data_IF_325181902342
#
_entry.id   IF_325181902342
#
_cell.length_a   1.000
_cell.length_b   1.000
_cell.length_c   1.000
_cell.angle_alpha   90.00
_cell.angle_beta   90.00
_cell.angle_gamma   90.00
#
_symmetry.space_group_name_H-M   'P 1'
#
loop_
_entity.id
_entity.type
_entity.pdbx_description
1 polymer ?
#
# COMPACT_ATOMS: atom_id res chain seq x y z
N UNK A 1 22.67 19.76 -21.23
CA UNK A 1 22.16 18.32 -20.77
C UNK A 1 21.06 18.21 -20.15
N UNK A 2 19.78 18.08 -20.73
CA UNK A 2 18.81 18.24 -20.21
C UNK A 2 18.05 17.21 -19.22
N UNK A 3 18.46 17.40 -17.96
CA UNK A 3 17.26 16.50 -17.10
C UNK A 3 16.33 16.95 -17.43
N UNK A 4 15.03 16.25 -17.58
CA UNK A 4 13.64 16.30 -17.76
C UNK A 4 12.95 16.21 -16.28
N UNK A 5 13.34 17.38 -15.76
CA UNK A 5 11.78 17.70 -14.68
C UNK A 5 10.68 17.53 -15.57
N UNK A 6 9.82 16.39 -15.38
CA UNK A 6 8.17 16.31 -15.40
C UNK A 6 7.94 17.30 -14.30
N UNK A 7 7.23 18.37 -14.61
CA UNK A 7 6.41 19.03 -13.86
C UNK A 7 5.04 17.69 -13.84
N UNK A 8 5.05 16.85 -12.50
CA UNK A 8 3.99 16.08 -12.30
C UNK A 8 2.62 17.22 -12.00
N UNK A 9 1.31 17.98 -13.50
CA UNK A 9 0.34 18.55 -13.12
C UNK A 9 -0.55 17.75 -13.59
N UNK A 10 -0.92 16.31 -12.91
CA UNK A 10 -2.22 15.94 -13.46
C UNK A 10 -2.93 15.68 -11.43
N UNK A 11 -4.61 15.82 -11.54
CA UNK A 11 -4.98 15.56 -10.23
C UNK A 11 -5.10 14.20 -10.35
N UNK A 12 -4.28 13.48 -10.73
CA UNK A 12 -4.39 12.05 -10.08
C UNK A 12 -3.89 11.54 -9.11
N UNK A 13 -4.70 10.45 -8.13
CA UNK A 13 -3.80 9.90 -6.91
C UNK A 13 -2.42 9.50 -6.77
N UNK A 14 -1.54 10.81 -7.16
CA UNK A 14 -0.06 10.20 -6.60
C UNK A 14 0.08 10.50 -5.65
N UNK A 15 0.00 9.22 -4.86
CA UNK A 15 0.56 9.21 -3.84
C UNK A 15 2.22 9.08 -3.86
N UNK A 16 2.71 10.44 -3.84
CA UNK A 16 4.08 10.56 -4.03
C UNK A 16 4.87 9.79 -3.04
N UNK A 17 4.62 8.18 -2.95
CA UNK A 17 4.85 7.55 -1.99
C UNK A 17 6.22 6.43 -2.20
N UNK A 18 7.87 6.62 -2.16
CA UNK A 18 8.56 6.05 -2.49
C UNK A 18 8.99 4.95 -1.70
N UNK A 19 8.08 3.57 -2.42
CA UNK A 19 8.15 2.00 -1.79
C UNK A 19 10.11 1.59 -1.83
N UNK A 20 10.41 1.42 -0.79
CA UNK A 20 11.93 0.50 -1.00
C UNK A 20 11.54 -0.82 0.08
N UNK A 21 12.22 -1.91 -1.17
CA UNK A 21 11.68 -3.49 -0.45
C UNK A 21 12.36 -3.97 -1.00
N UNK A 22 13.33 -5.43 0.08
CA UNK A 22 13.92 -6.44 -0.17
C UNK A 22 13.14 -7.26 -1.46
N UNK A 23 11.74 -7.38 -1.34
CA UNK A 23 11.15 -8.64 -2.38
C UNK A 23 10.86 -9.87 -1.63
N UNK A 24 11.55 -10.09 -0.59
CA UNK A 24 11.56 -11.85 0.01
C UNK A 24 10.63 -11.55 1.21
N UNK A 25 10.37 -12.99 1.40
CA UNK A 25 9.69 -13.18 2.71
C UNK A 25 10.89 -13.23 4.21
N UNK A 26 10.49 -12.63 4.91
CA UNK A 26 11.42 -12.07 6.10
C UNK A 26 11.82 -10.16 6.35
N UNK A 27 12.02 -10.08 4.77
CA UNK A 27 12.67 -8.81 4.00
C UNK A 27 11.36 -7.52 4.79
N UNK A 28 12.34 -6.80 4.73
CA UNK A 28 11.91 -5.45 5.20
C UNK A 28 11.13 -4.27 3.60
N UNK A 29 10.29 -3.90 4.59
CA UNK A 29 9.01 -2.54 2.92
C UNK A 29 9.31 -1.86 3.97
N UNK A 30 9.20 -0.32 3.29
CA UNK A 30 9.04 0.60 3.80
C UNK A 30 8.45 1.44 2.73
N UNK A 31 7.52 2.61 2.85
CA UNK A 31 7.17 3.96 2.08
C UNK A 31 7.30 5.36 2.97
N UNK A 32 7.49 6.40 2.10
CA UNK A 32 8.08 7.36 2.12
C UNK A 32 7.29 8.05 1.54
N UNK A 33 6.72 9.22 2.15
CA UNK A 33 6.23 10.60 1.06
C UNK A 33 5.53 12.11 2.16
N UNK A 34 4.98 12.23 1.48
CA UNK A 34 3.95 13.93 2.10
C UNK A 34 2.57 13.78 1.56
N UNK A 35 2.26 14.11 2.79
CA UNK A 35 0.64 14.27 3.23
C UNK A 35 0.12 15.19 3.64
N UNK A 36 -0.07 16.48 3.19
CA UNK A 36 -0.56 18.00 4.12
C UNK A 36 0.51 18.52 3.90
N UNK A 37 1.76 18.29 3.92
CA UNK A 37 3.18 18.78 3.96
C UNK A 37 3.80 18.48 4.99
N UNK A 38 3.31 16.93 5.25
CA UNK A 38 4.11 16.51 6.36
C UNK A 38 4.54 15.03 5.86
N UNK A 39 5.76 14.63 6.21
CA UNK A 39 5.93 13.80 5.77
C UNK A 39 5.07 12.23 6.65
N UNK A 40 4.88 11.18 5.73
CA UNK A 40 4.66 9.91 6.77
C UNK A 40 5.36 8.80 6.32
N UNK A 41 5.38 8.58 7.12
CA UNK A 41 6.67 6.82 7.09
C UNK A 41 6.03 5.85 7.32
N UNK A 42 6.16 4.46 6.56
CA UNK A 42 5.29 3.62 6.76
C UNK A 42 6.72 2.49 6.80
N UNK A 43 6.33 1.23 7.76
CA UNK A 43 7.20 0.36 7.88
C UNK A 43 6.86 -1.10 7.85
N UNK A 44 7.59 -1.66 7.85
CA UNK A 44 6.63 -3.21 7.38
C UNK A 44 7.49 -4.52 7.63
N UNK A 45 7.25 -5.40 7.16
CA UNK A 45 8.16 -6.91 6.90
C UNK A 45 6.84 -7.52 5.65
N UNK A 46 8.12 -8.08 4.80
CA UNK A 46 7.28 -9.05 3.93
C UNK A 46 7.09 -10.62 4.92
N UNK A 47 5.72 -10.88 4.53
CA UNK A 47 5.38 -12.03 5.37
C UNK A 47 5.26 -13.50 4.21
N UNK A 48 4.57 -13.30 3.05
CA UNK A 48 4.87 -13.74 2.31
C UNK A 48 4.99 -13.11 0.56
N UNK A 49 5.62 -14.01 -0.27
CA UNK A 49 5.96 -13.58 -2.24
C UNK A 49 5.74 -14.92 -2.64
N UNK A 50 4.85 -14.88 -3.44
CA UNK A 50 4.76 -15.60 -4.62
C UNK A 50 4.10 -14.72 -5.60
N UNK A 51 5.18 -15.20 -6.65
CA UNK A 51 5.34 -14.24 -7.71
C UNK A 51 3.95 -14.66 -8.92
N UNK A 52 3.50 -13.44 -9.42
CA UNK A 52 1.92 -13.57 -9.59
C UNK A 52 0.81 -14.12 -8.46
N UNK A 53 1.04 -14.74 -7.50
CA UNK A 53 -0.18 -15.00 -6.84
C UNK A 53 -0.52 -14.50 -5.82
N UNK A 54 0.54 -13.83 -4.79
CA UNK A 54 0.44 -13.39 -3.50
C UNK A 54 1.04 -12.68 -3.19
N UNK A 55 1.03 -11.54 -2.00
CA UNK A 55 1.80 -10.74 -1.78
C UNK A 55 1.32 -10.58 -0.27
N UNK A 56 1.70 -10.30 0.48
CA UNK A 56 1.39 -10.50 1.85
C UNK A 56 2.58 -9.92 2.57
N UNK A 57 2.59 -8.22 3.37
CA UNK A 57 3.49 -7.87 4.44
C UNK A 57 2.51 -7.01 5.79
N UNK A 58 3.05 -6.77 6.90
CA UNK A 58 3.01 -6.25 7.84
C UNK A 58 2.72 -4.48 7.30
N UNK A 59 2.00 -3.68 7.84
CA UNK A 59 2.60 -2.12 7.53
C UNK A 59 2.31 -1.22 9.35
N UNK A 60 3.01 -0.20 9.35
CA UNK A 60 3.03 0.29 10.40
C UNK A 60 3.03 2.17 10.05
N UNK A 61 2.12 2.55 10.01
CA UNK A 61 2.19 4.38 10.22
C UNK A 61 2.86 4.93 11.31
N UNK A 62 4.50 5.79 10.92
CA UNK A 62 4.94 6.21 12.21
C UNK A 62 4.01 7.63 12.78
N UNK A 63 3.12 8.23 11.85
CA UNK A 63 2.50 8.85 12.21
C UNK A 63 1.47 8.97 13.09
N UNK A 64 1.31 7.58 13.32
CA UNK A 64 0.12 6.97 14.18
C UNK A 64 0.47 7.20 15.51
N UNK A 65 1.97 7.84 16.02
CA UNK A 65 2.25 7.65 17.12
C UNK A 65 2.36 6.81 18.30
N UNK A 66 2.01 5.71 18.06
CA UNK A 66 1.79 4.34 18.81
C UNK A 66 3.17 3.87 18.96
N UNK A 67 3.33 2.58 20.09
CA UNK A 67 4.45 2.45 20.58
C UNK A 67 4.68 1.47 19.16
N UNK A 68 6.00 0.96 18.99
CA UNK A 68 6.16 -0.01 17.87
C UNK A 68 6.26 -1.43 18.56
N UNK A 69 5.11 -1.85 18.62
CA UNK A 69 5.06 -3.06 19.10
C UNK A 69 3.79 -4.09 18.07
N UNK A 70 4.01 -5.40 17.81
CA UNK A 70 3.82 -6.30 16.85
C UNK A 70 1.68 -5.88 16.65
N UNK A 71 1.43 -5.99 17.93
CA UNK A 71 -0.01 -5.35 17.75
C UNK A 71 -0.57 -4.10 17.15
N UNK A 72 0.27 -2.80 17.08
CA UNK A 72 -0.02 -2.21 16.47
C UNK A 72 -0.16 -1.84 14.53
N UNK A 73 1.06 -3.35 14.19
CA UNK A 73 0.83 -3.64 12.78
C UNK A 73 -0.58 -4.00 12.04
N UNK A 74 -0.99 -3.54 11.02
CA UNK A 74 -1.66 -3.96 10.28
C UNK A 74 -1.16 -4.83 9.28
N UNK A 75 -2.19 -5.91 8.70
CA UNK A 75 -1.45 -7.12 7.63
C UNK A 75 -2.59 -6.85 6.11
N UNK A 76 -1.48 -6.72 5.23
CA UNK A 76 -1.98 -6.23 3.89
C UNK A 76 -1.55 -7.77 2.90
N UNK A 77 -3.11 -7.88 2.24
CA UNK A 77 -2.70 -9.46 1.79
C UNK A 77 -3.29 -9.01 0.29
N UNK A 78 -2.36 -8.88 -0.87
CA UNK A 78 -2.73 -8.86 -2.18
C UNK A 78 -2.62 -10.56 -2.64
N UNK A 79 -3.68 -10.73 -3.67
CA UNK A 79 -4.06 -11.81 -4.32
C UNK A 79 -4.28 -11.55 -5.77
N UNK A 80 -3.65 -12.44 -6.27
CA UNK A 80 -4.32 -12.15 -7.70
C UNK A 80 -4.77 -13.74 -8.43
N UNK A 81 -5.70 -13.74 -9.06
CA UNK A 81 -6.08 -15.14 -9.42
C UNK A 81 -6.64 -14.89 -11.49
N UNK A 82 -6.38 -15.74 -12.58
CA UNK A 82 -6.37 -15.01 -13.63
C UNK A 82 -7.76 -16.22 -13.95
N UNK A 83 -8.58 -15.36 -14.66
CA UNK A 83 -9.75 -15.83 -15.71
C UNK A 83 -9.99 -15.66 -17.01
N UNK A 84 -8.92 -16.36 -17.41
CA UNK A 84 -9.28 -16.52 -18.53
C UNK A 84 -8.28 -14.82 -19.35
N UNK A 85 -8.39 -13.76 -19.76
CA UNK A 85 -7.77 -13.23 -20.07
C UNK A 85 -8.26 -12.06 -19.26
N UNK A 86 -8.37 -12.17 -17.93
CA UNK A 86 -8.97 -10.99 -17.17
C UNK A 86 -8.31 -11.75 -15.54
N UNK A 87 -7.89 -10.68 -14.91
CA UNK A 87 -7.06 -10.88 -13.68
C UNK A 87 -8.20 -10.67 -12.41
N UNK A 88 -8.30 -11.29 -11.80
CA UNK A 88 -9.17 -10.54 -10.59
C UNK A 88 -7.67 -10.23 -9.53
N UNK A 89 -7.82 -8.87 -9.11
CA UNK A 89 -7.01 -8.39 -7.86
C UNK A 89 -7.90 -8.11 -6.54
N UNK A 90 -7.86 -9.41 -5.23
CA UNK A 90 -8.33 -9.16 -4.01
C UNK A 90 -7.00 -8.33 -2.98
N UNK A 91 -8.25 -7.39 -2.53
CA UNK A 91 -6.99 -6.85 -1.21
C UNK A 91 -7.56 -6.77 0.41
N UNK A 92 -6.71 -7.59 0.98
CA UNK A 92 -7.17 -7.73 2.36
C UNK A 92 -6.10 -6.84 2.98
N UNK A 93 -7.15 -5.87 4.13
CA UNK A 93 -6.94 -5.75 5.73
C UNK A 93 -7.31 -6.39 6.51
N UNK A 94 -6.15 -6.65 7.35
CA UNK A 94 -6.53 -7.04 8.56
C UNK A 94 -5.70 -6.67 10.24
N UNK A 95 -6.24 -7.00 11.32
CA UNK A 95 -5.32 -6.30 12.45
C UNK A 95 -5.51 -5.43 12.67
N UNK A 96 -6.60 -4.57 12.52
CA UNK A 96 -6.87 -3.26 12.24
C UNK A 96 -7.56 -3.26 13.99
N UNK A 97 -7.81 -5.04 15.20
CA UNK A 97 -7.76 -4.39 16.54
C UNK A 97 -9.51 -3.64 17.24
N UNK A 98 -10.17 -4.06 16.42
CA UNK A 98 -11.20 -3.38 16.91
C UNK A 98 -11.76 -1.71 16.88
N UNK A 99 -10.34 -1.67 15.85
CA UNK A 99 -9.85 0.19 15.56
C UNK A 99 -11.38 0.54 14.57
N UNK A 100 -12.79 1.15 15.38
CA UNK A 100 -13.38 1.17 13.72
C UNK A 100 -13.14 2.77 13.04
N UNK A 101 -12.84 3.84 13.78
CA UNK A 101 -11.97 4.51 12.76
C UNK A 101 -10.90 4.25 11.84
N UNK A 102 -10.27 3.42 12.24
CA UNK A 102 -9.34 2.80 11.24
C UNK A 102 -9.82 1.66 10.36
N UNK A 103 -10.69 1.12 10.40
CA UNK A 103 -11.36 0.11 9.46
C UNK A 103 -12.25 1.44 8.85
N UNK A 104 -12.91 1.66 8.95
CA UNK A 104 -13.33 2.87 8.13
C UNK A 104 -12.30 4.11 7.04
N UNK A 105 -11.19 4.40 8.10
CA UNK A 105 -10.82 4.95 7.00
C UNK A 105 -9.87 4.04 6.07
N UNK A 106 -9.18 2.76 6.30
CA UNK A 106 -8.58 1.71 5.68
C UNK A 106 -9.76 1.34 4.26
N UNK A 107 -11.06 0.99 4.57
CA UNK A 107 -11.75 0.72 3.59
C UNK A 107 -12.05 2.12 2.68
N UNK A 108 -12.36 3.10 2.99
CA UNK A 108 -12.30 4.11 2.14
C UNK A 108 -11.15 4.56 1.20
N UNK A 109 -10.02 4.25 1.85
CA UNK A 109 -8.52 4.59 1.17
C UNK A 109 -8.48 3.05 0.03
N UNK A 110 -9.22 1.78 0.25
CA UNK A 110 -8.81 1.04 -0.60
C UNK A 110 -9.67 0.87 -1.56
N UNK A 111 -11.26 1.49 -1.54
CA UNK A 111 -11.99 1.54 -2.08
C UNK A 111 -11.84 2.80 -3.35
N UNK A 112 -11.04 3.83 -3.00
CA UNK A 112 -10.45 4.80 -4.04
C UNK A 112 -9.26 4.74 -5.10
N UNK A 113 -8.28 3.65 -3.89
CA UNK A 113 -6.97 3.04 -4.74
C UNK A 113 -7.56 2.22 -5.65
N UNK A 114 -8.95 0.98 -5.20
CA UNK A 114 -8.88 -0.09 -6.72
C UNK A 114 -9.92 0.59 -7.29
N UNK A 115 -10.88 1.63 -7.26
CA UNK A 115 -11.25 1.91 -8.13
C UNK A 115 -10.28 2.72 -9.37
N UNK A 116 -9.21 3.67 -8.97
CA UNK A 116 -8.14 4.00 -9.55
C UNK A 116 -7.62 3.39 -10.14
N UNK A 117 -6.88 2.46 -10.00
CA UNK A 117 -6.08 1.49 -10.47
C UNK A 117 -6.62 0.76 -11.43
N UNK A 118 -7.95 0.35 -11.85
CA UNK A 118 -9.00 -0.13 -12.57
C UNK A 118 -9.11 0.60 -13.64
N UNK A 119 -9.24 1.79 -13.52
CA UNK A 119 -9.26 3.26 -14.44
C UNK A 119 -7.91 3.19 -15.16
N UNK A 120 -6.83 3.15 -14.69
CA UNK A 120 -5.53 3.50 -15.08
C UNK A 120 -4.88 1.79 -15.89
N UNK A 121 -5.29 0.52 -15.56
CA UNK A 121 -4.61 -0.37 -16.19
C UNK A 121 -6.01 -0.94 -16.99
N UNK A 122 -7.17 -0.82 -17.29
CA UNK A 122 -7.95 -0.94 -18.30
C UNK A 122 -8.64 0.19 -19.41
N UNK A 123 -7.94 1.43 -18.99
CA UNK A 123 -8.16 2.36 -19.92
C UNK A 123 -7.12 1.68 -21.32
#
# INVERSE_FOLDING_TARGET
>A
MEGTDRPCNDKTVDMGLEVSSEWVAGGTITWKGFKDGNEIIHKGTIKSVEVLKTLQFTDFGMELGLYDTPENYTRITYNLSFNGSETMLSVVEDHINGNEKRYKDAEAFWEAVLSELKRTVES
#
